data_IF_126677868476
#
_entry.id   IF_126677868476
#
_cell.length_a   1.000
_cell.length_b   1.000
_cell.length_c   1.000
_cell.angle_alpha   90.00
_cell.angle_beta   90.00
_cell.angle_gamma   90.00
#
_symmetry.space_group_name_H-M   'P 1'
#
loop_
_entity.id
_entity.type
_entity.pdbx_description
1 polymer ?
#
# COMPACT_ATOMS: atom_id res chain seq x y z
N UNK A 1 15.40 -2.54 -44.55
CA UNK A 1 14.15 -2.71 -43.33
C UNK A 1 14.46 -2.88 -42.06
N UNK A 2 14.16 -1.11 -42.04
CA UNK A 2 14.89 -1.14 -40.66
C UNK A 2 13.58 -1.43 -39.22
N UNK A 3 14.27 -2.21 -38.37
CA UNK A 3 13.48 -2.90 -37.25
C UNK A 3 13.36 -1.75 -36.37
N UNK A 4 12.14 -1.04 -36.06
CA UNK A 4 12.01 -0.46 -35.66
C UNK A 4 11.94 -0.73 -33.52
N UNK A 5 13.60 -0.53 -32.97
CA UNK A 5 13.30 -0.51 -31.73
C UNK A 5 12.31 0.01 -30.86
N UNK A 6 11.20 -1.06 -30.40
CA UNK A 6 10.38 -0.26 -29.41
C UNK A 6 10.87 -0.06 -28.26
N UNK A 7 11.46 0.88 -27.69
CA UNK A 7 11.82 1.55 -26.44
C UNK A 7 11.06 0.72 -25.31
N UNK A 8 11.58 0.55 -24.03
CA UNK A 8 11.01 0.39 -23.32
C UNK A 8 9.19 1.23 -23.13
N UNK A 9 8.13 1.38 -22.99
CA UNK A 9 7.38 1.54 -22.72
C UNK A 9 7.64 2.06 -21.15
N UNK A 10 7.98 3.17 -20.82
CA UNK A 10 7.89 3.35 -19.08
C UNK A 10 7.02 4.36 -19.01
N UNK A 11 6.24 3.69 -18.09
CA UNK A 11 4.45 4.41 -18.16
C UNK A 11 4.80 5.65 -17.16
N UNK A 12 4.19 6.59 -16.88
CA UNK A 12 4.36 7.61 -16.31
C UNK A 12 3.38 7.27 -15.22
N UNK A 13 3.76 7.55 -13.32
CA UNK A 13 2.66 7.86 -12.86
C UNK A 13 1.80 8.72 -12.67
N UNK A 14 0.53 8.33 -12.01
CA UNK A 14 -0.17 9.56 -11.94
C UNK A 14 -0.08 9.80 -10.24
N UNK A 15 -0.05 11.52 -11.17
CA UNK A 15 0.65 12.38 -9.92
C UNK A 15 -0.45 13.38 -9.28
N UNK A 16 -0.72 13.54 -7.71
CA UNK A 16 -1.62 14.22 -6.80
C UNK A 16 -0.54 15.17 -5.58
N UNK A 17 -0.31 15.90 -6.15
CA UNK A 17 0.26 16.54 -4.91
C UNK A 17 1.95 15.88 -5.07
N UNK A 18 2.30 15.37 -3.58
CA UNK A 18 3.43 14.89 -3.18
C UNK A 18 3.01 13.23 -3.22
N UNK A 19 1.53 12.71 -3.70
CA UNK A 19 1.33 11.61 -3.95
C UNK A 19 1.53 10.75 -5.67
N UNK A 20 2.06 9.89 -5.56
CA UNK A 20 2.11 9.15 -6.97
C UNK A 20 1.23 7.74 -6.75
N UNK A 21 0.76 7.53 -8.18
CA UNK A 21 0.31 6.26 -8.01
C UNK A 21 0.55 5.59 -9.35
N UNK A 22 0.82 4.08 -9.31
CA UNK A 22 1.03 3.30 -10.77
C UNK A 22 0.33 2.41 -10.81
N UNK A 23 -1.26 2.28 -10.13
CA UNK A 23 -2.27 1.01 -10.24
C UNK A 23 -1.73 0.24 -9.05
N UNK A 24 -0.70 0.05 -8.32
CA UNK A 24 -0.47 -0.51 -7.00
C UNK A 24 -0.17 -0.04 -5.63
N UNK A 25 -1.35 0.99 -5.15
CA UNK A 25 -1.47 1.82 -4.31
C UNK A 25 -0.70 2.78 -4.19
N UNK A 26 -0.99 3.74 -3.50
CA UNK A 26 -0.43 5.44 -3.22
C UNK A 26 1.09 5.35 -2.77
N UNK A 27 2.11 5.84 -3.71
CA UNK A 27 3.39 6.47 -2.99
C UNK A 27 3.17 8.02 -2.45
N UNK A 28 4.20 8.02 -1.53
CA UNK A 28 4.67 9.30 -1.15
C UNK A 28 6.00 9.86 -2.04
N UNK A 29 5.97 10.68 -2.70
CA UNK A 29 7.23 10.99 -3.44
C UNK A 29 8.19 10.09 -3.71
N UNK A 30 7.72 9.02 -4.36
CA UNK A 30 7.97 7.81 -4.75
C UNK A 30 8.37 6.58 -3.46
N UNK A 31 8.15 6.77 -2.61
CA UNK A 31 7.74 6.11 -1.57
C UNK A 31 6.83 5.41 -1.69
N UNK A 32 6.97 3.82 -1.25
CA UNK A 32 6.19 2.96 -1.11
C UNK A 32 5.48 2.86 0.50
N UNK A 33 4.05 3.20 1.11
CA UNK A 33 3.99 2.70 1.94
C UNK A 33 3.22 1.70 2.87
N UNK A 34 3.76 0.64 4.24
CA UNK A 34 3.43 -0.64 4.56
C UNK A 34 2.25 -0.48 4.77
N UNK A 35 1.88 -1.31 4.78
CA UNK A 35 0.42 -1.70 5.32
C UNK A 35 0.31 -1.97 6.76
N UNK A 36 -0.61 -1.73 7.63
CA UNK A 36 -0.17 -1.12 9.50
C UNK A 36 0.30 -3.11 9.87
N UNK A 37 0.01 -3.97 9.12
CA UNK A 37 0.15 -5.32 9.88
C UNK A 37 2.18 -5.30 9.64
N UNK A 38 2.34 -5.21 8.67
CA UNK A 38 3.76 -4.96 8.06
C UNK A 38 4.92 -4.40 8.61
N UNK A 39 3.97 -2.86 9.39
CA UNK A 39 4.43 -1.59 10.04
C UNK A 39 4.92 -2.38 11.70
N UNK A 40 3.24 -3.06 11.98
CA UNK A 40 3.69 -3.72 13.31
C UNK A 40 4.69 -4.69 13.38
N UNK A 41 4.63 -5.44 12.53
CA UNK A 41 6.21 -6.43 12.59
C UNK A 41 7.25 -5.81 12.61
N UNK A 42 7.74 -4.85 11.39
CA UNK A 42 8.69 -4.10 11.73
C UNK A 42 9.18 -3.35 12.83
N UNK A 43 8.32 -2.50 13.73
CA UNK A 43 8.63 -1.68 14.34
C UNK A 43 8.32 -2.27 16.01
N UNK A 44 7.64 -2.97 16.16
CA UNK A 44 7.00 -3.97 17.43
C UNK A 44 6.79 -5.23 17.18
N UNK A 45 8.47 -6.17 16.57
CA UNK A 45 8.16 -7.37 16.78
C UNK A 45 7.52 -8.34 18.11
N UNK A 46 6.61 -9.21 17.89
CA UNK A 46 6.34 -9.63 18.97
C UNK A 46 7.37 -11.20 19.01
N UNK A 47 7.30 -11.72 20.16
CA UNK A 47 8.43 -13.25 20.63
C UNK A 47 8.36 -13.71 19.45
N UNK A 48 7.57 -13.87 18.88
CA UNK A 48 6.83 -15.34 17.82
C UNK A 48 7.49 -14.34 16.60
N UNK A 49 7.73 -13.16 16.46
CA UNK A 49 7.96 -12.55 15.23
C UNK A 49 9.79 -13.08 15.10
N UNK A 50 9.66 -13.91 13.48
CA UNK A 50 10.82 -13.71 12.90
C UNK A 50 12.40 -12.79 13.07
N UNK A 51 11.56 -11.65 12.60
CA UNK A 51 12.60 -10.52 12.61
C UNK A 51 12.64 -9.43 13.84
N UNK A 52 13.99 -9.22 14.12
CA UNK A 52 14.22 -7.97 15.05
C UNK A 52 13.81 -6.44 14.21
N UNK A 53 13.28 -6.05 15.32
CA UNK A 53 12.39 -4.42 14.88
C UNK A 53 14.04 -3.47 13.93
N UNK A 54 13.16 -2.80 13.04
CA UNK A 54 13.96 -2.34 12.51
C UNK A 54 15.18 -0.92 13.46
N UNK A 55 15.64 -0.87 12.64
CA UNK A 55 16.36 0.68 13.89
C UNK A 55 16.05 1.82 12.88
N UNK A 56 16.51 3.05 13.25
CA UNK A 56 16.59 3.80 12.88
C UNK A 56 17.40 4.18 11.22
N UNK A 57 18.65 3.88 11.62
CA UNK A 57 19.41 3.65 10.21
C UNK A 57 18.73 2.76 8.76
N UNK A 58 18.03 1.84 9.43
CA UNK A 58 17.52 0.96 8.47
C UNK A 58 16.62 1.23 7.56
N UNK A 59 16.42 2.33 7.42
CA UNK A 59 15.31 3.40 6.10
C UNK A 59 15.69 4.62 6.23
N UNK A 60 15.77 5.22 5.32
CA UNK A 60 16.48 7.00 5.18
C UNK A 60 14.90 7.72 5.82
N UNK A 61 15.27 8.75 6.66
CA UNK A 61 14.09 9.76 6.79
C UNK A 61 12.88 10.07 6.20
N UNK A 62 12.94 9.83 4.70
CA UNK A 62 11.77 10.16 3.94
C UNK A 62 10.81 9.26 4.22
N UNK A 63 11.35 7.74 4.39
CA UNK A 63 10.70 6.86 4.36
C UNK A 63 9.73 6.86 6.03
N UNK A 64 10.30 7.48 6.64
CA UNK A 64 9.69 7.37 8.33
C UNK A 64 8.76 8.24 7.84
N UNK A 65 8.93 9.33 7.51
CA UNK A 65 8.18 10.70 7.67
C UNK A 65 6.82 10.36 6.48
N UNK A 66 6.94 9.30 5.00
CA UNK A 66 6.15 8.41 4.29
C UNK A 66 5.04 8.02 5.17
N UNK A 67 5.42 7.01 5.96
CA UNK A 67 4.66 6.12 6.99
C UNK A 67 3.70 7.19 7.51
N UNK A 68 4.51 8.08 8.18
CA UNK A 68 3.15 9.26 8.60
C UNK A 68 2.87 9.85 8.46
N UNK A 69 2.41 10.24 6.84
CA UNK A 69 1.56 11.21 6.28
C UNK A 69 0.56 10.43 5.63
N UNK A 70 1.44 8.99 5.45
CA UNK A 70 -0.04 7.95 4.69
C UNK A 70 -0.98 7.21 5.72
N UNK A 71 -0.49 7.51 7.10
CA UNK A 71 -1.64 6.97 8.45
C UNK A 71 -2.14 8.62 8.70
N UNK A 72 -2.01 9.88 8.05
CA UNK A 72 -2.36 10.92 8.70
C UNK A 72 -1.97 11.28 10.15
N UNK A 73 -0.42 11.00 10.52
CA UNK A 73 0.26 11.32 11.56
C UNK A 73 0.80 12.59 11.46
N UNK A 74 0.87 13.42 12.57
CA UNK A 74 1.92 14.61 12.59
C UNK A 74 3.02 14.17 11.80
N UNK A 75 4.08 14.75 10.98
CA UNK A 75 4.86 14.89 10.01
C UNK A 75 5.32 16.01 9.52
N UNK A 76 6.20 17.07 10.60
CA UNK A 76 6.59 17.96 10.24
C UNK A 76 7.63 18.16 9.93
N UNK A 77 8.10 18.90 8.39
CA UNK A 77 9.35 18.85 7.67
C UNK A 77 10.70 18.25 8.03
N UNK A 78 11.45 18.98 9.09
CA UNK A 78 12.50 18.76 9.57
C UNK A 78 12.61 17.85 10.90
N UNK A 79 11.61 17.32 11.09
CA UNK A 79 11.48 16.31 12.71
C UNK A 79 12.97 15.01 12.32
N UNK A 80 13.31 14.38 13.33
CA UNK A 80 13.99 13.46 13.62
C UNK A 80 13.53 12.06 13.36
N UNK A 81 14.31 11.10 12.41
CA UNK A 81 13.79 9.70 12.23
C UNK A 81 12.85 9.07 13.52
N UNK A 82 13.92 9.21 14.88
CA UNK A 82 13.14 9.07 16.00
C UNK A 82 11.94 9.68 16.64
N UNK A 83 11.84 10.57 16.02
CA UNK A 83 10.40 11.21 16.57
C UNK A 83 9.19 10.68 15.78
N UNK A 84 9.46 10.41 14.48
CA UNK A 84 8.86 10.20 13.26
C UNK A 84 8.27 9.06 13.94
N UNK A 85 9.34 7.76 14.07
CA UNK A 85 9.27 6.40 15.06
C UNK A 85 8.19 6.52 16.02
N UNK A 86 8.53 7.22 16.73
CA UNK A 86 7.71 7.74 18.00
C UNK A 86 6.38 7.14 18.10
N UNK A 87 6.24 8.44 16.96
CA UNK A 87 4.91 8.45 16.26
C UNK A 87 4.13 7.00 15.90
N UNK A 88 4.64 6.95 15.04
CA UNK A 88 4.18 5.51 14.81
C UNK A 88 3.53 4.56 15.39
N UNK A 89 4.78 3.96 16.47
CA UNK A 89 4.81 3.10 17.42
C UNK A 89 3.63 3.22 18.32
N UNK A 90 3.46 4.87 19.22
CA UNK A 90 2.37 5.63 19.40
C UNK A 90 0.80 5.09 19.04
N UNK A 91 1.33 5.40 17.47
CA UNK A 91 -0.19 4.94 16.96
C UNK A 91 -1.25 3.56 16.65
N UNK A 92 0.46 2.67 16.63
CA UNK A 92 0.25 1.20 16.68
C UNK A 92 -0.24 0.73 18.07
N UNK A 93 0.41 0.88 18.68
CA UNK A 93 -0.61 0.73 20.24
C UNK A 93 -1.66 1.18 20.86
N UNK A 94 -2.21 2.14 19.84
CA UNK A 94 -3.79 2.63 20.45
C UNK A 94 -4.93 1.55 20.17
N UNK A 95 -5.44 1.02 20.71
CA UNK A 95 -6.88 0.28 20.34
C UNK A 95 -7.39 0.62 18.62
N UNK A 96 -7.61 -0.19 18.20
CA UNK A 96 -8.14 -0.33 16.48
C UNK A 96 -7.21 -0.01 16.06
N UNK A 97 -5.75 -0.17 15.55
CA UNK A 97 -5.22 -0.17 14.70
C UNK A 97 -4.82 1.11 14.11
N UNK A 98 -3.81 0.91 12.78
CA UNK A 98 -3.29 2.37 12.60
C UNK A 98 -3.87 2.33 11.12
N UNK A 99 -4.84 3.30 11.26
CA UNK A 99 -5.98 3.62 9.83
C UNK A 99 -5.41 4.96 9.17
N UNK A 100 -5.72 4.17 7.94
CA UNK A 100 -5.18 5.67 6.64
C UNK A 100 -6.72 6.43 6.51
N UNK A 101 -6.50 7.49 6.55
CA UNK A 101 -7.41 8.81 6.51
C UNK A 101 -8.30 8.26 5.44
N UNK A 102 -9.79 8.43 5.45
CA UNK A 102 -10.23 8.47 3.94
C UNK A 102 -10.10 9.01 2.94
N UNK A 103 -10.02 10.31 3.00
CA UNK A 103 -9.47 11.09 1.62
C UNK A 103 -7.99 10.11 1.04
N UNK A 104 -7.37 9.84 2.05
CA UNK A 104 -6.03 9.13 1.18
C UNK A 104 -6.94 8.07 0.58
N UNK A 105 -7.45 6.71 0.74
CA UNK A 105 -8.50 6.00 0.38
C UNK A 105 -8.81 6.24 -0.81
N UNK A 106 -9.58 7.59 -0.85
CA UNK A 106 -10.28 7.84 -2.04
C UNK A 106 -9.30 8.09 -3.38
N UNK A 107 -7.90 8.59 -2.54
CA UNK A 107 -7.29 9.27 -3.44
C UNK A 107 -6.57 8.33 -4.38
N UNK A 108 -6.15 7.10 -3.34
CA UNK A 108 -5.60 5.69 -4.11
C UNK A 108 -6.58 5.33 -4.96
N UNK A 109 -7.81 4.90 -4.82
CA UNK A 109 -8.82 4.34 -5.63
C UNK A 109 -9.17 5.34 -6.87
N UNK A 110 -9.09 6.67 -6.86
CA UNK A 110 -9.19 7.84 -8.14
C UNK A 110 -8.17 7.35 -8.61
N UNK A 111 -6.58 7.65 -8.37
CA UNK A 111 -5.37 7.56 -9.36
C UNK A 111 -5.03 6.22 -9.66
N UNK A 112 -5.37 5.24 -9.01
CA UNK A 112 -5.43 3.95 -9.74
C UNK A 112 -6.01 3.48 -10.58
N UNK A 113 -7.65 3.67 -10.42
CA UNK A 113 -8.49 3.72 -11.86
C UNK A 113 -8.27 4.74 -12.76
N UNK A 114 -7.27 6.42 -12.37
CA UNK A 114 -7.15 6.79 -14.01
C UNK A 114 -5.52 6.33 -14.21
N UNK A 115 -4.60 5.60 -13.31
CA UNK A 115 -3.47 4.67 -14.07
C UNK A 115 -4.15 3.81 -15.27
N UNK A 116 -4.94 2.54 -14.56
CA UNK A 116 -5.25 1.97 -15.65
C UNK A 116 -6.44 1.82 -16.89
N UNK A 117 -7.19 3.25 -16.67
CA UNK A 117 -7.49 3.63 -17.87
C UNK A 117 -6.52 3.91 -19.01
N UNK A 118 -5.38 4.92 -18.23
CA UNK A 118 -4.79 5.26 -19.47
C UNK A 118 -4.07 4.13 -19.82
N UNK A 119 -3.38 3.21 -18.70
CA UNK A 119 -2.45 1.73 -18.88
C UNK A 119 -3.27 0.40 -19.11
N UNK A 120 -4.01 0.09 -20.46
CA UNK A 120 -4.72 -1.18 -20.70
C UNK A 120 -4.01 -2.32 -20.86
N UNK A 121 -2.41 -2.54 -20.33
CA UNK A 121 -2.05 -3.63 -19.81
C UNK A 121 -2.13 -3.63 -18.81
N UNK A 122 -1.84 -2.69 -18.05
CA UNK A 122 -1.98 -2.68 -16.17
C UNK A 122 -3.55 -3.08 -16.56
N UNK A 123 -4.71 -2.26 -16.94
CA UNK A 123 -5.91 -3.01 -16.66
C UNK A 123 -5.90 -4.22 -17.02
N UNK A 124 -5.83 -5.10 -17.97
CA UNK A 124 -5.91 -6.51 -18.10
C UNK A 124 -4.95 -7.44 -17.02
N UNK A 125 -4.03 -6.79 -16.88
CA UNK A 125 -3.13 -7.72 -15.73
C UNK A 125 -3.87 -7.62 -14.28
N UNK A 126 -4.21 -6.39 -14.02
CA UNK A 126 -5.16 -6.10 -13.05
C UNK A 126 -6.20 -7.08 -13.06
N UNK A 127 -7.46 -7.28 -14.13
CA UNK A 127 -8.33 -7.99 -14.46
C UNK A 127 -8.10 -9.62 -14.38
N UNK A 128 -6.66 -10.31 -14.60
CA UNK A 128 -6.34 -11.22 -14.81
C UNK A 128 -6.13 -11.98 -12.99
N UNK A 129 -5.31 -11.03 -12.39
CA UNK A 129 -4.73 -11.35 -11.34
C UNK A 129 -6.21 -11.40 -10.04
N UNK A 130 -7.26 -10.60 -10.51
CA UNK A 130 -7.93 -10.85 -9.92
C UNK A 130 -9.67 -12.20 -10.39
N UNK A 131 -9.12 -12.81 -11.40
CA UNK A 131 -9.86 -13.94 -11.39
C UNK A 131 -9.31 -15.28 -11.41
N UNK A 132 -7.85 -14.84 -10.67
CA UNK A 132 -7.24 -16.04 -10.46
C UNK A 132 -7.49 -16.48 -9.13
N UNK A 133 -8.35 -15.95 -8.06
CA UNK A 133 -9.16 -16.75 -6.89
C UNK A 133 -9.23 -18.06 -7.46
N UNK A 134 -9.05 -19.42 -6.81
CA UNK A 134 -9.89 -20.16 -7.08
C UNK A 134 -11.22 -20.24 -6.70
N UNK A 135 -12.17 -20.11 -7.15
CA UNK A 135 -13.30 -20.44 -6.61
C UNK A 135 -13.61 -21.62 -6.09
N UNK A 136 -13.60 -21.50 -4.38
CA UNK A 136 -13.94 -22.92 -3.55
C UNK A 136 -15.48 -22.97 -3.82
N UNK A 137 -15.57 -24.28 -4.42
CA UNK A 137 -17.02 -24.76 -4.88
C UNK A 137 -17.81 -24.70 -3.91
N UNK A 138 -18.79 -24.20 -5.05
CA UNK A 138 -20.68 -23.68 -4.08
C UNK A 138 -20.93 -25.03 -4.68
N UNK A 139 -21.36 -25.98 -4.10
CA UNK A 139 -22.52 -27.07 -4.62
C UNK A 139 -23.79 -27.30 -3.68
N UNK A 140 -24.73 -26.27 -4.27
CA UNK A 140 -25.75 -27.19 -3.81
C UNK A 140 -26.20 -27.58 -2.99
N UNK A 141 -27.19 -27.15 -2.03
CA UNK A 141 -28.71 -26.74 -2.11
C UNK A 141 -29.37 -27.92 -2.31
N UNK A 142 -29.98 -29.05 -1.50
CA UNK A 142 -31.04 -29.87 -1.50
C UNK A 142 -31.90 -29.76 -0.19
N UNK A 143 -32.64 -28.98 0.64
CA UNK A 143 -33.77 -29.37 1.45
C UNK A 143 -34.92 -30.36 0.69
N UNK A 144 -35.84 -30.82 0.71
CA UNK A 144 -36.36 -30.80 2.26
C UNK A 144 -37.23 -31.94 2.85
N UNK A 145 -37.71 -31.21 3.96
CA UNK A 145 -38.87 -32.31 5.16
C UNK A 145 -38.98 -33.50 4.86
N UNK A 146 -39.26 -33.68 6.51
CA UNK A 146 -40.47 -34.31 7.04
C UNK A 146 -40.39 -34.52 8.26
N UNK A 147 -41.30 -34.50 9.11
CA UNK A 147 -41.45 -34.85 10.66
C UNK A 147 -40.44 -35.32 11.88
#
# INVERSE_FOLDING_TARGET
MSIATLGPIVMSPVVSGPFECFGEGLLYRGIKCEHPKTLKNLLMPTKSSKPTAIRDKDRPRMWWRAQCIHYGLPSPPYSTISAYRACLERALRQRGSLKRPQQLIELEIEQNAAFRRLNPQAAYEFNVNCQHYPEGETSQSTHPNKL
#
